data_IF_743927637108
#
_entry.id   IF_743927637108
#
_cell.length_a   1.000
_cell.length_b   1.000
_cell.length_c   1.000
_cell.angle_alpha   90.00
_cell.angle_beta   90.00
_cell.angle_gamma   90.00
#
_symmetry.space_group_name_H-M   'P 1'
#
loop_
_entity.id
_entity.type
_entity.pdbx_description
1 polymer ?
#
# COMPACT_ATOMS: atom_id res chain seq x y z
N UNK A 1 -11.27 -14.35 -21.61
CA UNK A 1 -11.42 -15.97 -22.20
C UNK A 1 -10.69 -16.61 -21.02
N UNK A 2 -11.21 -17.57 -20.26
CA UNK A 2 -10.56 -18.51 -19.92
C UNK A 2 -9.90 -19.67 -20.93
N UNK A 3 -8.39 -19.48 -21.38
CA UNK A 3 -7.44 -20.80 -21.90
C UNK A 3 -8.19 -22.37 -21.29
N UNK A 4 -8.71 -22.79 -20.87
CA UNK A 4 -9.23 -23.94 -21.06
C UNK A 4 -7.73 -24.80 -21.17
N UNK A 5 -6.68 -25.11 -20.08
CA UNK A 5 -5.33 -25.37 -20.41
C UNK A 5 -5.40 -26.55 -20.66
N UNK A 6 -4.89 -27.14 -21.56
CA UNK A 6 -4.85 -28.59 -22.17
C UNK A 6 -4.13 -29.12 -21.14
N UNK A 7 -4.56 -30.69 -20.08
CA UNK A 7 -4.03 -30.84 -19.43
C UNK A 7 -2.60 -31.95 -19.69
N UNK A 8 -2.40 -32.03 -20.65
CA UNK A 8 -1.28 -32.70 -21.04
C UNK A 8 -1.44 -34.21 -20.61
N UNK A 9 -2.75 -34.94 -20.56
CA UNK A 9 -2.72 -36.52 -19.86
C UNK A 9 -1.80 -37.19 -20.32
N UNK A 10 -1.44 -38.58 -19.71
CA UNK A 10 -0.24 -39.29 -20.32
C UNK A 10 -0.48 -40.12 -21.40
N UNK A 11 -1.80 -40.57 -21.02
CA UNK A 11 -2.79 -41.12 -21.93
C UNK A 11 -4.04 -40.95 -22.52
N UNK A 12 -4.07 -40.85 -24.14
CA UNK A 12 -5.44 -40.58 -24.67
C UNK A 12 -5.78 -41.84 -25.38
N UNK A 13 -7.38 -41.65 -25.44
CA UNK A 13 -7.89 -42.87 -26.47
C UNK A 13 -8.37 -42.51 -27.55
N UNK A 14 -8.10 -41.15 -27.94
CA UNK A 14 -8.52 -40.66 -29.43
C UNK A 14 -7.38 -39.00 -29.43
N UNK A 15 -6.90 -38.88 -30.66
CA UNK A 15 -6.30 -37.69 -30.94
C UNK A 15 -7.03 -36.62 -31.55
N UNK A 16 -8.56 -36.94 -31.43
CA UNK A 16 -10.11 -35.80 -31.99
C UNK A 16 -10.18 -34.99 -30.47
N UNK A 17 -9.50 -35.27 -29.26
CA UNK A 17 -9.65 -34.84 -28.42
C UNK A 17 -8.41 -33.51 -27.77
N UNK A 18 -7.48 -34.05 -28.65
CA UNK A 18 -6.32 -33.40 -28.53
C UNK A 18 -6.22 -32.12 -29.24
N UNK A 19 -5.92 -31.07 -29.01
CA UNK A 19 -6.36 -29.85 -29.68
C UNK A 19 -4.75 -29.87 -31.07
N UNK A 20 -5.09 -29.60 -32.16
CA UNK A 20 -4.42 -29.86 -32.96
C UNK A 20 -2.68 -29.39 -32.90
N UNK A 21 -2.66 -28.23 -32.35
CA UNK A 21 -0.92 -28.10 -32.38
C UNK A 21 -0.48 -29.12 -31.26
N UNK A 22 -1.13 -29.85 -30.34
CA UNK A 22 -0.33 -30.69 -29.78
C UNK A 22 -0.18 -31.94 -29.67
N UNK A 23 -1.11 -32.32 -31.05
CA UNK A 23 -1.33 -33.83 -31.21
C UNK A 23 0.22 -34.60 -31.62
N UNK A 24 1.11 -33.28 -31.78
CA UNK A 24 2.43 -34.03 -31.96
C UNK A 24 2.90 -34.28 -30.66
N UNK A 25 2.78 -34.10 -29.79
CA UNK A 25 3.04 -34.27 -29.17
C UNK A 25 2.58 -35.63 -27.97
N UNK A 26 1.67 -36.65 -28.84
CA UNK A 26 1.41 -37.83 -28.57
C UNK A 26 1.30 -39.16 -29.91
N UNK A 27 2.33 -40.49 -29.73
CA UNK A 27 2.17 -41.46 -30.16
C UNK A 27 1.41 -42.63 -29.70
N UNK A 28 1.33 -43.18 -30.95
CA UNK A 28 0.60 -44.59 -30.40
C UNK A 28 1.17 -45.25 -29.63
N UNK A 29 0.58 -45.88 -28.80
CA UNK A 29 1.45 -46.89 -27.43
C UNK A 29 1.31 -48.36 -28.30
N UNK A 30 2.99 -48.54 -27.92
CA UNK A 30 3.23 -49.61 -29.01
C UNK A 30 2.45 -51.04 -27.99
N UNK A 31 2.33 -50.83 -26.83
CA UNK A 31 1.50 -51.85 -26.11
C UNK A 31 0.32 -52.19 -26.30
N UNK A 32 -0.45 -51.12 -26.31
CA UNK A 32 -2.09 -50.82 -27.34
C UNK A 32 -2.30 -49.87 -27.88
N UNK A 33 -2.24 -50.56 -29.44
CA UNK A 33 -2.37 -49.87 -30.64
C UNK A 33 -3.66 -49.09 -31.03
N UNK A 34 -4.79 -49.09 -29.97
CA UNK A 34 -6.09 -48.13 -29.65
C UNK A 34 -5.87 -47.26 -28.94
N UNK A 35 -4.45 -46.77 -28.82
CA UNK A 35 -4.25 -45.31 -27.67
C UNK A 35 -3.06 -44.67 -27.54
N UNK A 36 -3.26 -43.68 -27.87
CA UNK A 36 -2.15 -42.54 -28.19
C UNK A 36 -1.43 -42.70 -25.90
N UNK A 37 0.04 -42.66 -26.36
CA UNK A 37 0.93 -41.73 -24.58
C UNK A 37 1.83 -40.87 -25.55
N UNK A 38 1.28 -40.27 -24.38
CA UNK A 38 2.48 -38.52 -24.45
C UNK A 38 4.65 -38.69 -24.56
N UNK A 39 5.07 -38.37 -25.76
CA UNK A 39 6.19 -38.44 -25.60
C UNK A 39 7.03 -38.31 -24.78
N UNK A 40 8.43 -38.51 -25.25
CA UNK A 40 9.72 -37.37 -24.04
C UNK A 40 9.42 -36.06 -24.59
N UNK A 41 9.05 -35.81 -25.58
CA UNK A 41 8.97 -33.86 -25.97
C UNK A 41 7.47 -33.69 -25.38
N UNK A 42 6.43 -34.33 -25.23
CA UNK A 42 5.62 -34.05 -24.49
C UNK A 42 5.34 -34.03 -23.32
N UNK A 43 6.15 -35.10 -22.64
CA UNK A 43 6.37 -34.67 -20.69
C UNK A 43 7.03 -33.13 -20.60
N UNK A 44 8.56 -33.40 -21.62
CA UNK A 44 8.86 -31.58 -21.36
C UNK A 44 7.57 -30.69 -21.65
N UNK A 45 6.96 -30.81 -22.68
CA UNK A 45 5.93 -29.46 -22.61
C UNK A 45 4.73 -29.67 -21.39
N UNK A 46 4.60 -30.48 -21.16
CA UNK A 46 3.58 -30.87 -20.05
C UNK A 46 3.86 -30.40 -18.70
N UNK A 47 5.73 -30.32 -18.48
CA UNK A 47 6.43 -30.01 -17.85
C UNK A 47 6.68 -28.51 -16.95
N UNK A 48 7.02 -27.86 -18.62
CA UNK A 48 6.89 -26.65 -19.17
C UNK A 48 5.76 -25.63 -19.13
N UNK A 49 4.60 -26.40 -19.17
CA UNK A 49 3.38 -25.83 -19.09
C UNK A 49 2.82 -25.63 -17.70
N UNK A 50 3.49 -26.57 -16.94
CA UNK A 50 3.05 -26.35 -15.42
C UNK A 50 3.83 -25.25 -14.60
N UNK A 51 5.04 -25.31 -15.23
CA UNK A 51 6.10 -24.20 -14.68
C UNK A 51 5.29 -22.70 -14.99
N UNK A 52 4.91 -23.22 -16.11
CA UNK A 52 4.12 -21.30 -16.90
C UNK A 52 2.90 -20.98 -15.79
N UNK A 53 2.19 -22.01 -15.50
CA UNK A 53 1.03 -21.73 -15.26
C UNK A 53 1.22 -21.49 -13.61
N UNK A 54 2.18 -22.12 -13.06
CA UNK A 54 2.65 -21.98 -11.91
C UNK A 54 3.23 -20.63 -11.57
N UNK A 55 3.77 -19.82 -12.49
CA UNK A 55 4.07 -18.63 -12.41
C UNK A 55 3.74 -17.70 -13.21
N UNK A 56 2.44 -17.82 -13.50
CA UNK A 56 1.45 -17.05 -13.73
C UNK A 56 0.45 -16.60 -12.80
N UNK A 57 0.38 -18.03 -12.10
CA UNK A 57 -0.22 -18.07 -10.83
C UNK A 57 0.47 -16.97 -9.65
N UNK A 58 2.00 -16.62 -9.46
CA UNK A 58 2.50 -16.32 -8.67
C UNK A 58 2.77 -14.75 -8.57
N UNK A 59 2.83 -14.58 -10.48
CA UNK A 59 2.54 -12.99 -10.68
C UNK A 59 1.48 -12.84 -10.24
N UNK A 60 0.14 -12.99 -10.54
CA UNK A 60 -1.24 -12.99 -10.37
C UNK A 60 -1.08 -12.54 -8.89
N UNK A 61 -0.33 -13.04 -7.79
CA UNK A 61 -0.55 -13.10 -6.69
C UNK A 61 0.49 -11.91 -6.46
N UNK A 62 1.04 -11.89 -6.98
CA UNK A 62 2.33 -10.78 -6.40
C UNK A 62 1.63 -9.12 -7.08
N UNK A 63 1.54 -9.39 -8.03
CA UNK A 63 0.21 -8.31 -8.53
C UNK A 63 -1.12 -7.69 -7.76
N UNK A 64 -1.48 -8.75 -6.92
CA UNK A 64 -3.01 -8.51 -6.06
C UNK A 64 -2.53 -8.08 -4.77
N UNK A 65 -0.88 -8.32 -4.24
CA UNK A 65 -0.02 -8.19 -2.97
C UNK A 65 -0.31 -6.50 -3.41
N UNK A 66 1.14 -6.60 -4.42
CA UNK A 66 1.60 -4.99 -5.03
C UNK A 66 0.14 -3.66 -4.81
N UNK A 67 -0.52 -4.54 -5.68
CA UNK A 67 -1.53 -3.63 -5.56
C UNK A 67 -2.37 -2.62 -3.88
N UNK A 68 -2.41 -4.07 -3.00
CA UNK A 68 -2.63 -3.91 -2.11
C UNK A 68 -1.71 -2.98 -1.08
N UNK A 69 -0.62 -3.34 -1.38
CA UNK A 69 0.75 -2.34 -0.58
C UNK A 69 0.81 -1.02 -0.98
N UNK A 70 0.17 -0.85 -2.57
CA UNK A 70 0.26 0.70 -3.03
C UNK A 70 -1.09 1.48 -2.25
N UNK A 71 -1.91 0.49 -2.53
CA UNK A 71 -3.05 1.17 -1.42
C UNK A 71 -2.87 1.54 -0.54
N UNK A 72 -2.26 0.70 0.81
CA UNK A 72 -1.69 0.79 2.05
C UNK A 72 -1.48 2.05 1.99
N UNK A 73 0.11 2.25 0.94
CA UNK A 73 0.79 3.62 1.10
C UNK A 73 0.09 4.45 0.91
N UNK A 74 -0.37 4.59 -0.01
CA UNK A 74 -1.20 5.19 -0.16
C UNK A 74 -2.35 6.36 1.21
N UNK A 75 -3.21 5.42 1.64
CA UNK A 75 -3.60 5.75 2.36
C UNK A 75 -2.88 6.02 3.92
N UNK A 76 -1.85 5.37 3.93
CA UNK A 76 -0.58 6.10 5.02
C UNK A 76 0.07 7.88 5.34
N UNK A 77 0.13 7.65 3.57
CA UNK A 77 0.54 9.15 3.28
C UNK A 77 -0.72 10.36 3.32
N UNK A 78 -2.08 9.67 2.88
CA UNK A 78 -2.75 10.88 3.34
C UNK A 78 -3.15 11.14 4.23
N UNK A 79 -2.87 10.23 5.34
CA UNK A 79 -3.25 10.36 6.66
C UNK A 79 -2.49 11.17 7.85
N UNK A 80 -1.19 10.68 7.40
CA UNK A 80 -0.11 11.41 7.69
C UNK A 80 -0.11 12.79 7.39
N UNK A 81 -0.25 13.31 5.89
CA UNK A 81 -0.33 14.44 5.67
C UNK A 81 -1.72 15.48 6.09
N UNK A 82 -2.78 14.79 6.54
CA UNK A 82 -4.27 15.22 6.97
C UNK A 82 -3.51 15.58 8.49
N UNK A 83 -2.57 14.96 9.38
CA UNK A 83 -2.55 14.90 10.69
C UNK A 83 -1.65 16.16 10.80
N UNK A 84 -0.33 16.08 9.91
CA UNK A 84 0.44 17.47 9.49
C UNK A 84 -0.40 18.56 9.42
N UNK A 85 -1.44 18.94 8.48
CA UNK A 85 -1.98 19.82 7.75
C UNK A 85 -3.29 20.37 9.21
N UNK A 86 -3.67 19.12 10.12
CA UNK A 86 -4.32 19.56 11.23
C UNK A 86 -3.62 20.27 12.46
N UNK A 87 -2.33 19.93 12.50
CA UNK A 87 -1.29 20.35 13.55
C UNK A 87 -0.67 21.79 13.38
N UNK A 88 -1.02 22.39 11.86
CA UNK A 88 -0.88 23.94 11.32
C UNK A 88 0.67 23.65 11.44
N UNK A 89 1.52 22.77 10.52
CA UNK A 89 2.60 22.86 10.50
C UNK A 89 2.99 23.47 9.39
N UNK A 90 4.14 24.23 8.66
CA UNK A 90 3.93 25.35 7.42
C UNK A 90 3.72 23.80 5.90
N UNK A 91 3.31 24.45 5.43
CA UNK A 91 2.87 23.54 4.01
C UNK A 91 4.16 23.21 3.28
N UNK A 92 5.36 23.93 3.25
CA UNK A 92 6.41 23.99 2.94
C UNK A 92 7.03 22.56 3.49
N UNK A 93 7.17 22.45 4.99
CA UNK A 93 7.63 20.98 5.33
C UNK A 93 6.80 19.81 5.73
N UNK A 94 5.52 19.75 4.81
CA UNK A 94 4.52 18.71 4.98
C UNK A 94 5.08 17.69 4.28
N UNK A 95 5.68 17.79 3.25
CA UNK A 95 6.32 16.11 2.70
C UNK A 95 7.42 15.74 3.25
N UNK A 96 8.69 16.59 3.45
CA UNK A 96 10.10 16.47 4.51
C UNK A 96 9.04 15.76 5.62
N UNK A 97 8.14 16.33 6.80
CA UNK A 97 8.02 15.68 8.16
C UNK A 97 7.00 14.42 7.82
N UNK A 98 6.30 14.14 6.61
CA UNK A 98 6.04 12.91 6.26
C UNK A 98 7.04 11.74 5.64
N UNK A 99 7.85 12.03 5.11
CA UNK A 99 8.85 11.64 4.58
C UNK A 99 9.58 11.01 5.87
N UNK A 100 10.27 11.85 7.20
CA UNK A 100 10.92 11.69 8.66
C UNK A 100 9.57 10.84 9.23
N UNK A 101 8.49 10.94 9.31
CA UNK A 101 7.67 10.12 9.86
C UNK A 101 7.51 8.68 9.64
N UNK A 102 7.57 8.53 8.67
CA UNK A 102 7.58 7.59 7.32
C UNK A 102 8.94 6.68 7.34
N UNK A 103 9.88 7.37 8.01
CA UNK A 103 11.09 6.47 7.96
C UNK A 103 11.53 5.94 9.22
N UNK A 104 11.21 7.07 10.57
CA UNK A 104 10.90 6.30 11.92
C UNK A 104 10.09 5.36 12.44
N UNK A 105 8.84 5.39 11.87
CA UNK A 105 8.08 3.95 12.25
C UNK A 105 7.21 3.38 11.14
N UNK A 106 6.91 2.26 11.71
CA UNK A 106 6.31 1.22 10.52
C UNK A 106 4.63 1.59 10.71
N UNK A 107 4.02 2.13 9.76
CA UNK A 107 2.77 2.66 9.77
C UNK A 107 1.86 1.30 9.16
N UNK A 108 0.58 0.78 9.72
CA UNK A 108 -0.10 0.07 9.38
C UNK A 108 -1.51 0.35 8.83
N UNK A 109 -2.46 -0.04 7.88
CA UNK A 109 -3.64 0.67 7.79
C UNK A 109 -4.27 -1.04 8.35
N UNK A 110 -4.91 0.04 9.61
CA UNK A 110 -6.51 -1.30 9.89
C UNK A 110 -7.47 -0.94 9.50
N UNK A 111 -8.01 -2.06 9.12
CA UNK A 111 -10.29 -1.77 9.08
C UNK A 111 -10.65 -1.16 10.25
N UNK A 112 -11.35 0.20 10.70
CA UNK A 112 -11.95 0.68 11.61
C UNK A 112 -13.22 -0.24 12.28
N UNK A 113 -13.03 -0.49 13.11
CA UNK A 113 -14.31 -1.48 14.10
C UNK A 113 -15.23 -0.68 13.76
N UNK A 114 -16.06 0.24 13.26
CA UNK A 114 -16.86 1.51 13.47
C UNK A 114 -17.44 1.39 12.27
N UNK A 115 -16.80 0.64 10.80
CA UNK A 115 -17.40 0.62 9.99
C UNK A 115 -17.01 1.98 8.46
N UNK A 116 -16.89 3.43 9.56
CA UNK A 116 -16.04 4.54 9.15
C UNK A 116 -15.18 4.70 8.25
N UNK A 117 -14.57 3.84 7.84
CA UNK A 117 -12.95 3.74 6.92
C UNK A 117 -11.93 2.56 7.88
N UNK A 118 -10.33 3.45 6.98
CA UNK A 118 -9.32 2.61 7.60
C UNK A 118 -9.10 3.67 8.86
N UNK A 119 -8.19 3.03 9.80
CA UNK A 119 -7.39 3.83 10.58
C UNK A 119 -6.16 3.38 10.29
N UNK A 120 -4.96 4.69 10.05
CA UNK A 120 -3.56 4.53 10.35
C UNK A 120 -3.01 4.49 11.80
N UNK A 121 -2.41 3.45 12.30
CA UNK A 121 -1.40 3.23 13.00
C UNK A 121 -0.35 3.27 12.77
N UNK A 122 0.56 3.72 14.08
CA UNK A 122 1.80 3.39 13.96
C UNK A 122 2.32 2.49 15.03
N UNK A 123 2.79 0.74 14.61
CA UNK A 123 3.88 0.03 15.17
C UNK A 123 4.79 0.50 15.49
N UNK A 124 4.96 0.23 17.15
CA UNK A 124 6.16 0.45 18.24
C UNK A 124 6.44 -1.09 19.02
N UNK A 125 7.45 -0.83 19.37
CA UNK A 125 8.06 -2.00 20.48
C UNK A 125 6.41 -2.02 22.01
N UNK A 126 5.98 -0.73 21.59
CA UNK A 126 5.49 -0.64 23.47
C UNK A 126 3.61 -0.54 23.04
N UNK A 127 3.52 -0.69 21.72
CA UNK A 127 1.88 -0.66 21.07
C UNK A 127 1.99 0.28 19.80
N UNK A 128 0.35 0.09 19.66
CA UNK A 128 0.00 0.60 18.22
C UNK A 128 -0.40 2.09 18.76
N UNK A 129 -0.20 3.23 17.61
CA UNK A 129 -0.40 4.88 18.10
C UNK A 129 -1.14 5.27 16.87
N UNK A 130 -2.02 6.27 16.97
CA UNK A 130 -2.72 6.69 16.09
C UNK A 130 -1.31 7.92 15.62
N UNK A 131 -1.50 8.22 13.93
CA UNK A 131 -0.50 8.92 13.52
C UNK A 131 -0.73 10.61 14.48
N UNK A 132 -1.86 10.98 15.02
CA UNK A 132 -2.18 12.27 15.40
C UNK A 132 -1.05 11.85 16.51
N UNK A 133 -1.08 11.03 17.43
CA UNK A 133 -0.21 10.88 18.78
C UNK A 133 0.99 10.73 18.46
N UNK A 134 1.36 10.25 16.99
CA UNK A 134 3.03 10.03 16.91
C UNK A 134 3.30 11.16 15.91
N UNK A 135 2.61 11.84 15.26
CA UNK A 135 3.24 13.33 15.08
C UNK A 135 2.99 14.39 16.52
N UNK A 136 2.50 14.07 16.99
CA UNK A 136 1.95 15.51 18.55
C UNK A 136 3.68 15.05 19.30
N UNK A 137 3.90 13.66 19.54
CA UNK A 137 5.11 13.35 20.29
C UNK A 137 6.27 13.58 19.47
N UNK A 138 6.28 13.68 18.23
CA UNK A 138 7.60 14.16 17.28
C UNK A 138 7.64 15.57 17.12
N UNK A 139 6.71 16.31 17.05
CA UNK A 139 6.18 17.73 17.22
C UNK A 139 7.08 18.51 18.98
N UNK A 140 6.89 17.46 20.13
CA UNK A 140 7.13 17.82 21.39
C UNK A 140 8.89 17.73 21.57
N UNK A 141 9.04 16.71 20.83
CA UNK A 141 10.87 16.60 20.99
C UNK A 141 11.37 17.55 20.24
N UNK A 142 12.69 17.47 20.69
CA UNK A 142 13.46 18.26 20.49
C UNK A 142 14.24 18.47 18.83
N UNK A 143 13.77 17.11 18.51
CA UNK A 143 14.18 17.08 16.81
C UNK A 143 12.58 17.93 15.46
N UNK A 144 11.67 18.31 16.95
CA UNK A 144 10.02 18.28 16.41
C UNK A 144 10.05 20.24 16.11
N UNK A 145 11.24 20.75 16.55
CA UNK A 145 10.93 22.28 17.42
C UNK A 145 11.12 22.98 15.96
N UNK A 146 11.54 22.97 15.19
CA UNK A 146 11.77 23.68 13.49
C UNK A 146 10.38 22.97 12.54
N UNK A 147 9.43 22.22 13.17
CA UNK A 147 8.56 21.64 12.63
C UNK A 147 6.79 22.87 13.20
N UNK A 148 6.84 23.21 14.25
CA UNK A 148 6.24 23.58 14.98
C UNK A 148 5.77 24.82 14.69
N UNK A 149 4.34 25.22 14.86
CA UNK A 149 4.05 26.44 14.72
C UNK A 149 4.83 27.54 15.15
N UNK A 150 4.91 28.54 14.84
CA UNK A 150 5.61 29.42 15.09
C UNK A 150 4.42 30.17 16.46
N UNK A 151 4.83 30.39 17.52
CA UNK A 151 3.87 30.41 18.50
C UNK A 151 3.67 32.36 18.30
N UNK A 152 2.96 32.58 17.60
CA UNK A 152 2.57 34.06 17.87
C UNK A 152 3.19 34.43 19.06
N UNK A 153 3.64 34.92 19.76
CA UNK A 153 3.67 35.80 20.74
C UNK A 153 2.99 36.49 21.02
N UNK A 154 2.13 36.33 21.96
CA UNK A 154 1.31 37.26 22.40
C UNK A 154 1.91 38.15 23.01
N UNK A 155 1.39 39.50 22.67
CA UNK A 155 2.56 40.88 23.10
C UNK A 155 2.49 40.97 24.37
N UNK A 156 3.25 40.20 24.88
CA UNK A 156 3.53 40.49 26.70
C UNK A 156 4.58 41.61 26.81
N UNK A 157 3.80 42.74 26.78
CA UNK A 157 4.72 43.68 27.00
C UNK A 157 3.74 45.25 27.04
N UNK A 158 4.43 46.25 27.53
CA UNK A 158 4.20 47.59 28.17
C UNK A 158 3.68 47.96 26.64
N UNK A 159 3.71 48.08 25.76
CA UNK A 159 3.53 48.54 24.59
C UNK A 159 2.23 48.05 23.85
N UNK A 160 1.82 47.19 24.22
CA UNK A 160 0.63 46.20 23.45
C UNK A 160 -0.78 46.53 24.34
N UNK A 161 -0.92 46.91 25.54
CA UNK A 161 -1.19 47.35 26.39
C UNK A 161 -1.59 48.78 26.42
N UNK A 162 -0.35 49.67 25.94
CA UNK A 162 -0.89 50.77 25.32
C UNK A 162 -1.66 51.29 23.94
N UNK A 163 -1.30 50.53 22.86
CA UNK A 163 -2.16 49.95 21.74
C UNK A 163 -3.65 50.07 22.19
N UNK A 164 -4.09 48.94 22.84
CA UNK A 164 -5.10 48.61 23.26
C UNK A 164 -6.07 49.67 23.71
N UNK A 165 -5.05 50.22 24.94
CA UNK A 165 -5.70 51.47 25.38
C UNK A 165 -5.68 53.01 24.53
N UNK A 166 -5.38 53.29 23.44
CA UNK A 166 -5.60 54.21 22.42
C UNK A 166 -6.28 54.07 21.63
N UNK A 167 -6.67 52.59 21.21
CA UNK A 167 -7.71 52.04 20.43
C UNK A 167 -8.98 51.90 20.78
N UNK A 168 -9.01 52.01 22.77
CA UNK A 168 -10.07 52.45 23.30
C UNK A 168 -10.93 53.55 23.69
N UNK A 169 -9.65 54.24 23.71
CA UNK A 169 -10.03 56.07 24.16
C UNK A 169 -10.55 56.59 22.90
N UNK A 170 -9.99 55.81 21.45
CA UNK A 170 -9.95 56.96 20.25
C UNK A 170 -11.77 56.39 19.67
N UNK A 171 -12.84 55.83 20.12
CA UNK A 171 -13.79 55.89 20.65
C UNK A 171 -15.01 56.51 21.67
N UNK A 172 -14.59 57.09 22.40
CA UNK A 172 -14.71 57.92 23.41
C UNK A 172 -14.71 59.61 23.04
N UNK A 173 -14.57 59.97 21.79
CA UNK A 173 -14.34 61.43 21.83
C UNK A 173 -15.67 61.51 20.51
N UNK A 174 -16.55 61.78 20.41
CA UNK A 174 -17.65 62.30 19.91
C UNK A 174 -17.77 63.85 20.70
#
# INVERSE_FOLDING_TARGET
MADSAFAYPDLVETLDDVPDDLKAAYAEDPAHPSTFVLTALGRELKALHAEKTALDTAVESLKAKHSKFQKSQGTVMSSLMAAIKRANVKSELHEGLAALLLERNEFVVQPSDDGSGATVVAKTAYGAFPVEKVLTAFLESDDGVGYRPAKRAVPVGRFAQMINRVAAGQQRGR
#
